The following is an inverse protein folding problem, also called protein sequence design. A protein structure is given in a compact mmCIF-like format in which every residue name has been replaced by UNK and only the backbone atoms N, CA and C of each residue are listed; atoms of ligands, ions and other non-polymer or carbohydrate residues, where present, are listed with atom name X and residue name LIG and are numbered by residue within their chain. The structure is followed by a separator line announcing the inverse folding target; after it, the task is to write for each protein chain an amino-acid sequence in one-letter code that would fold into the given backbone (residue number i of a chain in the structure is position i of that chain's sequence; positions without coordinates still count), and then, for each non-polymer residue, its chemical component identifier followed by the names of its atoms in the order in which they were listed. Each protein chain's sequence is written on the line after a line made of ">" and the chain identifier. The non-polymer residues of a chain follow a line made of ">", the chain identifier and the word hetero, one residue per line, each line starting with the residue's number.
data_IF_929776453707
#
_entry.id   IF_929776453707
#
_cell.length_a   1.000
_cell.length_b   1.000
_cell.length_c   1.000
_cell.angle_alpha   90.00
_cell.angle_beta   90.00
_cell.angle_gamma   90.00
#
_symmetry.space_group_name_H-M   'P 1'
#
loop_
_entity.id
_entity.type
_entity.pdbx_description
1 polymer ?
#
# COMPACT_ATOMS: atom_id res chain seq x y z
N UNK A 1 -5.75 25.70 -1.98
CA UNK A 1 -6.92 25.26 -1.34
C UNK A 1 -6.03 23.55 -1.75
N UNK A 2 -6.79 22.54 -0.84
CA UNK A 2 -6.60 21.14 -1.08
C UNK A 2 -7.43 20.27 -2.19
N UNK A 3 -6.89 19.38 -2.26
CA UNK A 3 -7.80 18.69 -3.42
C UNK A 3 -8.83 18.27 -3.24
N UNK A 4 -8.87 17.97 -1.64
CA UNK A 4 -10.41 17.75 -1.09
C UNK A 4 -10.69 18.94 -0.84
N UNK A 5 -10.47 20.20 -0.23
CA UNK A 5 -11.12 21.38 -0.24
C UNK A 5 -11.84 21.77 -1.76
N UNK A 6 -11.64 21.55 -2.75
CA UNK A 6 -11.71 21.49 -4.00
C UNK A 6 -12.80 20.79 -4.35
N UNK A 7 -12.97 19.48 -3.92
CA UNK A 7 -13.98 18.53 -4.23
C UNK A 7 -15.27 19.06 -3.94
N UNK A 8 -14.98 19.37 -2.32
CA UNK A 8 -16.21 19.97 -1.07
C UNK A 8 -16.74 20.98 -1.71
N UNK A 9 -16.12 22.28 -2.01
CA UNK A 9 -16.54 23.11 -3.01
C UNK A 9 -17.35 23.06 -4.45
N UNK A 10 -16.69 21.80 -4.81
CA UNK A 10 -17.31 21.47 -6.43
C UNK A 10 -16.56 22.07 -7.33
N UNK A 11 -15.32 22.26 -7.12
CA UNK A 11 -14.25 22.25 -8.12
C UNK A 11 -13.55 21.64 -8.54
N UNK A 12 -13.38 21.67 -9.94
CA UNK A 12 -12.71 20.08 -10.62
C UNK A 12 -11.31 20.77 -10.74
N UNK A 13 -9.97 20.20 -9.74
CA UNK A 13 -8.78 19.82 -10.29
C UNK A 13 -8.11 19.50 -11.20
N UNK A 14 -7.09 19.68 -11.71
CA UNK A 14 -6.35 19.59 -12.77
C UNK A 14 -6.12 17.36 -12.46
N UNK A 15 -5.40 17.53 -11.43
CA UNK A 15 -5.58 15.69 -10.28
C UNK A 15 -6.54 15.17 -10.42
N UNK A 16 -7.81 15.58 -10.47
CA UNK A 16 -9.35 14.53 -10.75
C UNK A 16 -9.17 14.56 -12.12
N UNK A 17 -8.83 15.57 -13.04
CA UNK A 17 -8.87 15.15 -14.49
C UNK A 17 -8.41 14.04 -14.80
N UNK A 18 -7.14 14.60 -14.33
CA UNK A 18 -5.96 13.16 -14.66
C UNK A 18 -6.45 11.88 -14.32
N UNK A 19 -6.38 11.73 -13.03
CA UNK A 19 -7.29 10.41 -11.99
C UNK A 19 -8.53 9.82 -12.82
N UNK A 20 -9.25 10.65 -13.43
CA UNK A 20 -10.67 10.01 -13.93
C UNK A 20 -10.79 9.25 -15.37
N UNK A 21 -9.25 10.04 -16.15
CA UNK A 21 -9.25 9.68 -17.43
C UNK A 21 -8.69 8.30 -17.45
N UNK A 22 -7.41 8.32 -16.13
CA UNK A 22 -7.14 6.95 -16.56
C UNK A 22 -7.73 5.81 -15.89
N UNK A 23 -8.60 6.21 -14.94
CA UNK A 23 -9.19 5.24 -14.36
C UNK A 23 -10.81 5.00 -15.30
N UNK A 24 -10.62 5.66 -16.63
CA UNK A 24 -12.08 5.65 -17.68
C UNK A 24 -13.62 5.79 -16.56
N UNK A 25 -13.42 6.78 -15.46
CA UNK A 25 -14.33 7.17 -14.93
C UNK A 25 -15.16 8.69 -14.97
N UNK A 26 -16.39 9.24 -14.70
CA UNK A 26 -16.97 10.31 -14.27
C UNK A 26 -16.28 11.33 -14.06
N UNK A 27 -15.44 12.17 -14.43
CA UNK A 27 -14.82 13.44 -13.13
C UNK A 27 -15.79 13.61 -11.94
N UNK A 28 -17.08 14.17 -12.49
CA UNK A 28 -18.20 15.09 -11.48
C UNK A 28 -18.02 13.40 -10.22
N UNK A 29 -18.04 12.34 -10.76
CA UNK A 29 -17.98 10.97 -9.84
C UNK A 29 -16.99 11.14 -8.77
N UNK A 30 -16.29 10.73 -9.74
CA UNK A 30 -14.59 10.57 -8.76
C UNK A 30 -14.54 12.12 -7.44
N UNK A 31 -14.78 13.43 -7.89
CA UNK A 31 -14.52 14.26 -7.15
C UNK A 31 -15.72 14.42 -6.29
N UNK A 32 -17.30 13.82 -6.13
CA UNK A 32 -18.24 13.39 -5.57
C UNK A 32 -17.58 12.45 -4.55
N UNK A 33 -17.04 11.47 -5.42
CA UNK A 33 -15.75 10.38 -3.89
C UNK A 33 -14.89 10.96 -3.25
N UNK A 34 -14.16 11.64 -3.66
CA UNK A 34 -13.35 12.99 -2.74
C UNK A 34 -13.75 13.22 -1.69
N UNK A 35 -15.18 14.02 -2.17
CA UNK A 35 -15.79 15.15 -0.87
C UNK A 35 -16.24 14.23 -0.12
N UNK A 36 -16.31 13.28 -0.15
CA UNK A 36 -16.87 12.69 0.76
C UNK A 36 -15.71 11.63 1.61
N UNK A 37 -14.66 11.67 1.53
CA UNK A 37 -13.57 10.94 1.67
C UNK A 37 -13.33 9.77 1.16
N UNK A 38 -14.14 9.24 0.42
CA UNK A 38 -14.42 7.75 0.05
C UNK A 38 -13.18 7.34 -1.12
N UNK A 39 -12.38 8.25 -1.40
CA UNK A 39 -11.29 8.48 -2.86
C UNK A 39 -10.04 9.64 -2.13
N UNK A 40 -8.73 8.94 -2.29
CA UNK A 40 -7.80 10.28 -2.19
C UNK A 40 -6.72 10.80 -3.08
N UNK A 41 -6.31 11.22 -3.45
CA UNK A 41 -5.46 11.40 -4.45
C UNK A 41 -4.11 12.30 -4.21
N UNK A 42 -2.84 11.06 -3.96
CA UNK A 42 -1.66 11.39 -3.77
C UNK A 42 -1.20 12.08 -5.18
N UNK A 43 -0.48 13.04 -5.14
CA UNK A 43 0.43 13.88 -6.41
C UNK A 43 1.98 14.46 -5.62
N UNK A 44 2.55 14.26 -6.79
CA UNK A 44 4.04 15.13 -6.70
C UNK A 44 4.00 16.12 -7.57
N UNK A 45 4.96 17.01 -7.57
CA UNK A 45 5.03 18.16 -8.57
C UNK A 45 5.89 17.66 -9.86
N UNK A 46 5.70 17.63 -11.38
CA UNK A 46 5.74 17.33 -12.06
C UNK A 46 5.65 15.80 -12.67
N UNK A 47 5.02 15.01 -11.86
CA UNK A 47 4.53 13.45 -11.96
C UNK A 47 3.01 13.48 -12.41
N UNK A 48 2.43 12.01 -12.77
CA UNK A 48 0.77 11.57 -12.70
C UNK A 48 0.44 11.40 -11.25
N UNK A 49 -0.57 11.95 -10.76
CA UNK A 49 -1.18 11.86 -9.35
C UNK A 49 -1.78 10.17 -9.29
N UNK A 50 -1.74 9.73 -8.32
CA UNK A 50 -2.44 8.57 -8.39
C UNK A 50 -3.73 9.11 -7.34
N UNK A 51 -4.75 7.94 -7.82
CA UNK A 51 -6.00 7.75 -7.33
C UNK A 51 -5.79 7.20 -6.37
N UNK A 52 -6.33 6.92 -4.92
CA UNK A 52 -6.22 5.46 -4.37
C UNK A 52 -8.14 5.38 -3.53
N UNK A 53 -9.06 4.45 -3.81
CA UNK A 53 -10.30 4.21 -3.36
C UNK A 53 -11.41 3.75 -4.25
N UNK A 54 -12.50 3.49 -4.11
CA UNK A 54 -13.26 3.25 -4.76
C UNK A 54 -14.06 3.96 -5.59
N UNK A 55 -14.49 4.09 -6.59
CA UNK A 55 -14.35 2.62 -7.65
C UNK A 55 -12.99 2.46 -8.61
N UNK A 56 -12.22 2.86 -8.20
CA UNK A 56 -10.68 2.96 -8.80
C UNK A 56 -9.98 1.25 -8.61
N UNK A 57 -9.16 0.98 -9.56
CA UNK A 57 -8.57 -0.18 -9.83
C UNK A 57 -7.64 0.06 -8.56
N UNK A 58 -7.25 -1.09 -7.87
CA UNK A 58 -6.60 -1.32 -6.49
C UNK A 58 -5.53 -0.82 -6.72
N UNK A 59 -4.91 0.16 -5.63
CA UNK A 59 -3.18 0.42 -5.62
C UNK A 59 -2.48 -0.28 -4.92
N UNK A 60 -1.46 -0.40 -5.24
CA UNK A 60 -0.03 -1.05 -5.58
C UNK A 60 1.51 -0.26 -4.22
N UNK A 61 1.25 -0.32 -3.31
CA UNK A 61 2.91 -0.02 -2.74
C UNK A 61 3.36 -0.97 -3.01
N UNK A 62 5.04 -0.52 -2.31
CA UNK A 62 5.99 -1.91 -2.13
C UNK A 62 7.08 -1.00 -1.03
N UNK A 63 7.54 -1.57 0.16
CA UNK A 63 8.29 -0.82 1.12
C UNK A 63 9.71 -1.33 0.45
N UNK A 64 10.51 -0.24 0.67
CA UNK A 64 12.03 0.22 0.71
C UNK A 64 12.71 0.79 1.77
N UNK A 65 13.95 0.62 1.79
CA UNK A 65 14.60 1.56 2.95
C UNK A 65 15.84 0.83 3.43
N UNK A 66 16.66 1.89 4.04
CA UNK A 66 17.95 1.04 4.47
C UNK A 66 18.06 0.76 6.34
N UNK A 67 18.74 0.06 6.57
CA UNK A 67 18.98 -0.15 8.17
C UNK A 67 20.31 -0.15 8.89
N UNK A 68 20.17 0.07 9.93
CA UNK A 68 21.59 -0.02 10.53
C UNK A 68 22.61 -1.06 10.54
N UNK A 69 22.48 -2.05 9.97
CA UNK A 69 22.72 -3.60 9.77
C UNK A 69 23.00 -3.69 8.67
N UNK A 70 22.60 -2.89 7.59
CA UNK A 70 23.17 -2.91 5.70
C UNK A 70 22.20 -1.98 4.98
N UNK A 71 23.66 -0.62 5.03
CA UNK A 71 23.42 0.24 4.05
C UNK A 71 24.13 -0.09 2.67
N UNK A 72 23.44 -0.48 1.34
CA UNK A 72 23.63 -0.17 0.31
C UNK A 72 22.67 0.74 -0.74
N UNK A 73 23.39 2.07 -0.49
CA UNK A 73 22.83 3.08 -1.06
C UNK A 73 22.62 3.35 -2.98
N UNK A 74 23.33 2.12 -3.61
CA UNK A 74 22.82 1.82 -4.73
C UNK A 74 22.08 0.55 -5.16
N UNK A 75 22.05 -0.22 -4.22
CA UNK A 75 21.01 -1.14 -4.30
C UNK A 75 19.55 -0.55 -4.21
N UNK A 76 19.63 0.42 -3.13
CA UNK A 76 18.75 0.84 -2.35
C UNK A 76 18.11 1.67 -4.31
N UNK A 77 18.56 2.63 -4.36
CA UNK A 77 18.19 3.82 -5.25
C UNK A 77 17.99 2.79 -6.78
N UNK A 78 18.18 1.42 -6.70
CA UNK A 78 17.87 0.54 -8.06
C UNK A 78 16.34 0.22 -7.62
N UNK A 79 16.43 0.10 -6.45
CA UNK A 79 15.11 -0.90 -5.99
C UNK A 79 13.81 -0.04 -6.59
N UNK A 80 14.06 1.47 -6.40
CA UNK A 80 13.17 2.23 -6.72
C UNK A 80 13.04 2.60 -8.36
N UNK A 81 13.95 2.44 -9.11
CA UNK A 81 13.52 2.02 -10.54
C UNK A 81 13.33 0.64 -11.13
N UNK A 82 13.72 -0.18 -10.01
CA UNK A 82 13.04 -2.05 -10.55
C UNK A 82 10.94 -1.47 -10.08
N UNK A 83 10.96 -0.87 -8.74
CA UNK A 83 9.63 -0.17 -8.30
C UNK A 83 8.88 -0.13 -9.25
N UNK A 84 8.81 0.84 -9.31
CA UNK A 84 8.44 1.91 -11.19
C UNK A 84 8.20 1.15 -11.99
N UNK A 85 9.71 0.11 -12.68
CA UNK A 85 9.55 -0.78 -13.58
C UNK A 85 8.11 -1.69 -13.30
N UNK A 86 8.08 -2.27 -12.74
CA UNK A 86 6.98 -3.37 -12.31
C UNK A 86 5.71 -3.18 -11.83
N UNK A 87 5.38 -1.91 -12.10
CA UNK A 87 4.02 -1.12 -11.40
C UNK A 87 3.89 -0.99 -10.10
N UNK A 88 4.63 -0.47 -9.08
CA UNK A 88 4.24 -0.11 -8.22
C UNK A 88 3.71 1.53 -8.52
N UNK A 89 2.33 1.46 -7.81
CA UNK A 89 2.05 2.68 -7.64
C UNK A 89 2.39 3.72 -6.63
N UNK A 90 2.80 3.44 -5.66
CA UNK A 90 3.63 4.11 -5.12
C UNK A 90 4.64 3.27 -4.57
N UNK A 91 5.36 4.28 -3.52
CA UNK A 91 6.62 3.50 -2.90
C UNK A 91 6.56 4.56 -1.20
N UNK A 92 6.97 3.23 -0.08
CA UNK A 92 7.08 4.13 0.89
C UNK A 92 8.53 3.58 1.47
N UNK A 93 8.79 4.93 1.31
CA UNK A 93 10.31 4.56 2.25
C UNK A 93 10.90 4.82 3.98
N UNK A 94 11.01 3.70 3.91
CA UNK A 94 10.90 2.72 5.58
C UNK A 94 12.19 3.18 6.28
N UNK A 95 13.15 4.33 5.61
CA UNK A 95 15.01 4.00 5.87
C UNK A 95 15.17 4.42 7.21
N UNK A 96 15.78 3.49 7.79
CA UNK A 96 16.08 3.85 9.33
C UNK A 96 18.03 3.55 9.58
N UNK A 97 18.81 3.85 8.61
CA UNK A 97 19.97 3.72 8.52
C UNK A 97 21.07 4.27 7.46
N UNK A 98 21.66 5.06 7.83
CA UNK A 98 22.64 6.40 7.41
C UNK A 98 21.94 7.50 7.24
N UNK A 99 22.71 8.32 6.38
CA UNK A 99 22.05 9.58 5.85
C UNK A 99 20.53 10.03 5.56
N UNK A 100 19.79 9.85 6.55
CA UNK A 100 18.00 9.72 6.23
C UNK A 100 17.58 10.86 5.58
N UNK A 101 18.17 12.25 5.77
CA UNK A 101 17.72 12.73 4.61
C UNK A 101 18.04 13.16 3.79
N UNK A 102 19.54 12.87 3.15
CA UNK A 102 20.10 12.59 1.74
C UNK A 102 19.69 11.43 1.03
N UNK A 103 19.07 10.50 1.91
CA UNK A 103 18.68 8.90 1.23
C UNK A 103 16.83 9.58 1.22
N UNK A 104 16.17 10.01 1.58
CA UNK A 104 14.56 10.24 1.15
C UNK A 104 14.60 11.38 -0.08
N UNK A 105 15.72 12.62 0.36
CA UNK A 105 15.60 13.54 -1.40
C UNK A 105 15.69 12.87 -2.61
N UNK A 106 16.67 12.12 -2.30
CA UNK A 106 17.62 11.40 -3.51
C UNK A 106 16.47 10.49 -4.02
N UNK A 107 15.47 9.63 -3.08
CA UNK A 107 14.76 8.52 -3.45
C UNK A 107 13.39 9.42 -4.00
N UNK A 108 12.80 10.34 -3.26
CA UNK A 108 12.10 11.54 -3.85
C UNK A 108 12.56 12.28 -5.74
N UNK A 109 13.90 12.52 -5.74
CA UNK A 109 14.26 12.95 -7.01
C UNK A 109 14.09 12.24 -8.15
N UNK A 110 14.46 10.91 -7.62
CA UNK A 110 14.58 9.56 -8.90
C UNK A 110 12.97 9.25 -8.98
N UNK A 111 12.02 9.04 -7.57
CA UNK A 111 10.90 7.97 -8.08
C UNK A 111 10.29 8.98 -8.65
N UNK A 112 9.57 8.27 -9.71
CA UNK A 112 8.36 8.66 -10.80
C UNK A 112 6.80 9.02 -10.04
N UNK A 113 6.95 8.04 -8.54
CA UNK A 113 5.45 7.34 -7.86
C UNK A 113 5.62 8.40 -6.83
N UNK A 114 3.96 8.35 -6.18
CA UNK A 114 3.93 8.98 -4.50
C UNK A 114 5.00 8.78 -4.29
N UNK A 115 5.22 9.30 -3.25
CA UNK A 115 6.50 8.31 -2.14
C UNK A 115 5.39 9.02 -0.66
N UNK A 116 5.85 7.58 0.36
CA UNK A 116 5.06 7.81 2.02
C UNK A 116 6.15 7.55 3.26
N UNK A 117 6.03 8.10 3.84
CA UNK A 117 7.04 7.76 4.59
C UNK A 117 6.38 7.52 6.43
N UNK A 118 7.34 7.04 7.06
CA UNK A 118 6.93 6.76 8.29
C UNK A 118 8.17 7.69 9.95
N UNK A 119 7.18 9.06 9.63
CA UNK A 119 8.19 10.27 10.45
C UNK A 119 8.88 9.69 11.95
N UNK A 120 8.11 8.81 12.74
CA UNK A 120 8.72 8.07 14.00
C UNK A 120 9.84 7.16 13.91
N UNK A 121 10.36 6.97 12.62
CA UNK A 121 11.20 6.30 12.22
C UNK A 121 12.30 6.94 12.52
N UNK A 122 12.44 8.56 11.17
CA UNK A 122 13.75 9.06 11.24
C UNK A 122 13.45 9.91 12.82
N UNK A 123 12.66 10.33 13.71
CA UNK A 123 12.95 10.78 14.42
C UNK A 123 13.56 10.21 15.70
N UNK A 124 13.06 8.75 16.08
CA UNK A 124 14.21 7.56 16.88
C UNK A 124 15.96 7.55 16.56
N UNK A 125 15.63 8.00 15.00
CA UNK A 125 17.35 7.58 14.67
C UNK A 125 17.92 9.10 15.03
N UNK A 126 17.65 10.12 14.52
CA UNK A 126 18.21 11.22 14.88
C UNK A 126 18.16 11.56 16.64
N UNK A 127 17.18 10.92 17.22
CA UNK A 127 17.05 10.78 19.45
C UNK A 127 17.94 9.96 19.34
N UNK A 128 18.87 8.98 18.66
CA UNK A 128 19.67 7.59 19.12
C UNK A 128 18.60 6.94 19.80
N UNK A 129 18.13 6.79 20.45
CA UNK A 129 16.99 5.63 21.01
C UNK A 129 15.58 6.76 21.50
N UNK A 130 14.40 5.87 21.74
CA UNK A 130 13.37 6.27 21.75
C UNK A 130 12.97 7.62 23.68
N UNK A 131 14.33 7.40 24.15
CA UNK A 131 14.18 8.41 25.12
C UNK A 131 14.60 9.49 25.09
N UNK A 132 15.52 9.43 23.88
CA UNK A 132 16.03 10.99 23.33
C UNK A 132 14.52 11.68 22.10
N UNK A 133 13.83 10.76 22.06
CA UNK A 133 13.05 11.55 21.27
C UNK A 133 11.91 12.67 22.15
N UNK A 134 11.64 13.67 21.64
CA UNK A 134 10.55 14.61 21.76
C UNK A 134 9.49 15.33 20.80
N UNK A 135 8.47 16.06 21.25
CA UNK A 135 7.44 16.40 20.80
C UNK A 135 8.17 17.65 19.88
N UNK A 136 9.10 18.36 19.98
CA UNK A 136 9.71 18.90 19.24
C UNK A 136 10.62 18.36 17.84
N UNK A 137 10.69 17.19 18.55
CA UNK A 137 11.82 16.52 17.40
C UNK A 137 10.59 15.89 16.25
N UNK A 138 9.66 15.34 16.78
CA UNK A 138 8.54 14.62 15.84
C UNK A 138 7.91 15.85 14.82
N UNK A 139 7.56 17.06 15.04
CA UNK A 139 7.42 17.92 14.79
C UNK A 139 8.24 18.30 13.40
N UNK A 140 9.75 18.44 14.14
CA UNK A 140 10.58 18.80 12.61
C UNK A 140 10.74 18.38 12.56
N UNK A 141 10.77 16.60 11.90
CA UNK A 141 10.93 15.64 11.37
C UNK A 141 9.58 15.55 10.14
N UNK A 142 8.93 16.05 10.57
CA UNK A 142 7.07 16.26 9.70
C UNK A 142 7.65 16.84 8.96
N UNK A 143 7.27 18.18 9.54
CA UNK A 143 7.76 19.56 8.57
C UNK A 143 8.93 19.63 7.61
N UNK A 144 10.38 18.66 7.94
CA UNK A 144 11.16 18.28 6.99
C UNK A 144 10.71 17.42 5.49
N UNK A 145 10.24 16.53 5.90
CA UNK A 145 9.84 15.70 5.88
C UNK A 145 8.35 16.30 4.23
N UNK A 146 7.87 16.64 4.58
CA UNK A 146 6.91 17.26 4.18
C UNK A 146 7.59 18.45 3.17
N UNK A 147 8.52 19.35 3.38
CA UNK A 147 9.41 20.03 2.77
C UNK A 147 10.06 19.56 1.89
N UNK A 148 10.77 18.24 1.75
CA UNK A 148 11.16 17.71 0.56
C UNK A 148 10.54 16.93 -0.24
N UNK A 149 8.96 17.10 0.04
CA UNK A 149 7.90 16.83 -0.90
C UNK A 149 7.64 15.44 -0.97
N UNK A 150 7.24 14.52 0.36
CA UNK A 150 6.77 13.18 0.21
C UNK A 150 5.04 13.55 0.11
N UNK A 151 4.51 12.60 -0.39
CA UNK A 151 2.73 12.60 -0.92
C UNK A 151 2.20 12.20 0.42
N UNK A 152 2.70 11.68 0.82
CA UNK A 152 1.73 10.76 2.16
C UNK A 152 2.52 10.47 3.30
N UNK A 153 2.14 10.65 4.57
CA UNK A 153 2.69 10.02 5.61
C UNK A 153 2.02 9.47 6.79
N UNK A 154 2.63 8.33 7.27
CA UNK A 154 1.53 7.60 7.94
C UNK A 154 2.16 8.43 9.79
N UNK A 155 0.97 8.07 10.38
CA UNK A 155 1.17 8.81 11.49
C UNK A 155 -0.18 7.37 12.50
N UNK A 156 0.40 6.76 13.63
CA UNK A 156 0.30 5.75 14.54
C UNK A 156 -0.55 6.61 15.43
N UNK A 157 -1.75 7.34 15.65
CA UNK A 157 -2.24 7.53 16.08
C UNK A 157 -3.77 7.46 16.79
N UNK A 158 -3.68 5.55 16.15
CA UNK A 158 -4.83 5.02 16.66
C UNK A 158 -5.26 4.47 18.02
N UNK A 159 -4.38 4.78 18.70
CA UNK A 159 -4.40 4.06 20.77
C UNK A 159 -3.90 4.87 21.40
N UNK A 160 -4.33 4.39 22.73
CA UNK A 160 -4.41 5.90 23.96
C UNK A 160 -3.16 5.07 24.71
N UNK A 161 -2.47 5.48 25.87
CA UNK A 161 -2.46 5.15 26.82
C UNK A 161 -3.08 3.90 27.53
N UNK A 162 -3.98 3.96 28.12
CA UNK A 162 -4.88 3.21 28.33
C UNK A 162 -5.43 2.25 27.29
N UNK A 163 -5.60 2.10 26.47
CA UNK A 163 -5.18 0.59 25.24
C UNK A 163 -4.08 -0.14 25.23
N UNK A 164 -2.56 0.69 25.75
CA UNK A 164 -1.86 0.01 26.27
C UNK A 164 -1.38 -0.24 27.61
N UNK A 165 -1.79 -0.09 28.64
CA UNK A 165 -2.38 -0.62 29.51
C UNK A 165 -3.64 -2.24 30.10
N UNK A 166 -4.20 -1.65 28.71
CA UNK A 166 -5.06 -3.10 28.47
C UNK A 166 -4.72 -4.37 27.98
N UNK A 167 -4.15 -4.01 27.16
CA UNK A 167 -3.06 -4.80 25.94
C UNK A 167 -2.37 -5.68 26.42
N UNK A 168 -2.31 -6.19 28.14
CA UNK A 168 -1.84 -7.16 28.64
C UNK A 168 -2.24 -8.59 28.36
N UNK A 169 -1.32 -9.21 27.34
CA UNK A 169 -0.67 -10.48 27.33
C UNK A 169 -2.11 -11.50 27.20
N UNK A 170 -2.45 -11.27 26.04
CA UNK A 170 -3.34 -12.06 24.90
C UNK A 170 -2.88 -13.00 23.79
N UNK A 171 -2.20 -11.87 22.94
CA UNK A 171 -1.46 -11.90 21.47
C UNK A 171 -0.03 -12.96 21.80
N UNK A 172 -0.13 -13.89 20.95
CA UNK A 172 1.77 -14.46 20.67
C UNK A 172 2.28 -13.52 20.17
N UNK A 173 2.19 -12.69 19.12
CA UNK A 173 3.33 -11.68 18.87
C UNK A 173 3.07 -10.15 19.62
N UNK A 174 1.94 -10.31 19.95
CA UNK A 174 2.22 -8.79 21.08
C UNK A 174 1.58 -7.57 19.97
N UNK A 175 2.67 -6.75 19.97
CA UNK A 175 2.17 -5.54 18.63
C UNK A 175 3.33 -5.68 17.97
N UNK A 176 2.99 -6.01 16.56
CA UNK A 176 4.23 -6.16 15.36
C UNK A 176 4.67 -4.80 14.36
N UNK A 177 3.39 -3.79 14.36
CA UNK A 177 3.92 -2.27 13.87
C UNK A 177 5.07 -1.86 14.50
N UNK A 178 5.88 -1.42 13.58
CA UNK A 178 7.04 -0.86 13.99
C UNK A 178 7.38 0.44 14.68
N UNK A 179 6.22 1.18 13.99
CA UNK A 179 5.90 2.93 14.41
C UNK A 179 4.68 2.45 14.99
N UNK A 180 4.00 1.46 15.47
CA UNK A 180 2.89 1.63 16.77
C UNK A 180 4.24 1.45 17.85
N UNK A 181 5.21 -0.18 17.86
CA UNK A 181 5.90 -0.05 19.09
C UNK A 181 7.04 1.19 19.23
N UNK A 182 7.74 1.76 18.37
CA UNK A 182 8.01 3.05 18.64
C UNK A 182 7.16 4.02 19.46
N UNK A 183 6.15 4.25 19.05
CA UNK A 183 5.21 5.03 19.49
C UNK A 183 4.64 4.92 20.82
N UNK A 184 4.45 3.76 21.22
CA UNK A 184 3.84 3.13 22.43
C UNK A 184 5.13 2.97 23.35
N UNK A 185 6.08 2.82 23.07
CA UNK A 185 7.54 2.27 23.82
C UNK A 185 8.43 4.36 24.31
N UNK A 186 7.66 5.05 23.67
CA UNK A 186 7.86 6.44 23.52
C UNK A 186 6.51 6.99 25.18
N UNK A 187 5.26 6.21 24.78
CA UNK A 187 4.33 6.81 25.74
C UNK A 187 4.49 5.66 27.03
N UNK A 188 5.05 4.85 27.53
CA UNK A 188 5.26 3.76 28.16
C UNK A 188 6.53 4.86 28.95
N UNK A 189 7.80 4.88 28.06
CA UNK A 189 9.11 5.43 29.21
C UNK A 189 8.80 6.42 29.79
N UNK A 190 7.60 7.48 29.62
CA UNK A 190 7.57 8.91 30.26
C UNK A 190 5.96 9.21 31.10
N UNK A 191 4.85 7.74 30.67
CA UNK A 191 3.65 7.68 30.99
C UNK A 191 2.83 8.29 30.89
N UNK A 192 3.01 8.82 29.18
CA UNK A 192 2.07 10.39 28.24
C UNK A 192 1.37 9.55 27.67
N UNK A 193 0.04 9.96 27.19
CA UNK A 193 -0.62 10.37 25.97
C UNK A 193 0.55 10.31 24.49
N UNK A 194 -0.32 9.13 23.69
CA UNK A 194 0.30 9.41 22.53
C UNK A 194 0.18 10.98 22.13
N UNK A 195 1.62 10.82 21.07
CA UNK A 195 1.97 12.37 20.53
C UNK A 195 1.48 13.05 19.85
N UNK A 196 1.21 11.34 18.59
CA UNK A 196 0.41 12.19 17.45
C UNK A 196 -1.09 12.57 17.99
N UNK A 197 -1.88 11.65 18.86
CA UNK A 197 -3.28 11.88 18.93
C UNK A 197 -3.15 13.18 20.09
N UNK A 198 -2.31 13.68 20.69
CA UNK A 198 -2.40 14.61 22.28
C UNK A 198 -2.43 15.86 20.97
N UNK A 199 -1.57 16.02 19.73
CA UNK A 199 -1.33 17.15 18.98
C UNK A 199 -2.12 16.70 17.55
N UNK A 200 -2.71 16.09 17.47
CA UNK A 200 -3.58 15.66 16.10
C UNK A 200 -3.64 17.37 15.57
N UNK A 201 -4.69 17.76 15.64
CA UNK A 201 -4.76 19.14 14.86
C UNK A 201 -3.78 20.08 14.26
N UNK A 202 -2.52 20.24 15.24
CA UNK A 202 -1.43 20.76 14.93
C UNK A 202 -0.85 19.85 13.79
N UNK A 203 -0.65 18.34 13.71
CA UNK A 203 -0.05 17.75 12.27
C UNK A 203 -0.97 18.33 11.47
N UNK A 204 -2.21 18.17 11.46
CA UNK A 204 -3.40 18.46 10.40
C UNK A 204 -3.10 19.95 9.85
N UNK A 205 -2.77 20.84 10.42
CA UNK A 205 -2.32 22.26 10.20
C UNK A 205 -1.37 22.42 8.96
N UNK A 206 -0.65 21.40 9.68
CA UNK A 206 0.72 21.76 9.09
C UNK A 206 1.03 20.41 7.57
N UNK A 207 0.04 19.28 7.84
CA UNK A 207 0.10 18.81 6.30
C UNK A 207 -1.05 19.23 5.18
N UNK A 208 -1.75 19.75 5.67
CA UNK A 208 -2.89 20.95 4.47
C UNK A 208 -1.80 21.51 4.01
N UNK A 209 -0.74 22.76 4.88
CA UNK A 209 0.03 22.99 4.07
C UNK A 209 0.30 22.74 2.51
N UNK A 210 0.52 21.23 2.53
CA UNK A 210 1.30 20.96 1.60
C UNK A 210 0.41 20.03 0.83
N UNK A 211 -1.01 19.98 1.32
CA UNK A 211 -1.81 18.93 0.45
C UNK A 211 -1.44 17.71 0.59
N UNK A 212 -0.50 17.03 1.67
CA UNK A 212 0.07 15.73 1.70
C UNK A 212 -1.40 14.66 2.02
N UNK A 213 -1.48 13.55 1.85
CA UNK A 213 -1.90 12.44 1.86
C UNK A 213 -1.62 12.31 3.86
N UNK A 214 -2.90 11.95 4.36
CA UNK A 214 -2.70 11.46 5.88
C UNK A 214 -2.73 10.12 5.83
N UNK A 215 -1.95 9.30 6.22
CA UNK A 215 -2.08 7.66 6.27
C UNK A 215 -2.44 7.03 7.97
N UNK A 216 -3.56 6.94 8.44
CA UNK A 216 -3.60 6.57 9.81
C UNK A 216 -3.29 4.97 10.19
N UNK A 217 -2.24 4.76 10.84
CA UNK A 217 -1.41 3.14 10.41
C UNK A 217 -2.31 2.71 11.41
N UNK A 218 -1.86 1.37 11.50
CA UNK A 218 -2.60 0.08 12.39
C UNK A 218 -1.60 -0.13 12.92
N UNK A 219 -1.38 0.11 14.53
CA UNK A 219 -0.51 0.20 15.13
C UNK A 219 -1.05 -1.36 16.25
N UNK A 220 -2.10 -1.55 16.20
CA UNK A 220 -2.30 -2.75 17.09
C UNK A 220 -2.88 -4.23 15.89
N UNK A 221 -2.42 -3.92 14.33
CA UNK A 221 -2.62 -4.80 13.82
C UNK A 221 -2.11 -6.12 14.01
N UNK A 222 -2.74 -7.56 13.72
CA UNK A 222 -2.08 -8.88 14.49
C UNK A 222 -1.09 -9.30 13.78
N UNK A 223 -0.35 -10.07 14.65
CA UNK A 223 1.43 -10.43 13.80
C UNK A 223 1.47 -12.25 13.78
N UNK A 224 0.26 -12.66 13.65
CA UNK A 224 0.52 -14.06 13.11
C UNK A 224 -1.05 -14.28 13.02
N UNK A 225 -1.61 -15.25 12.53
CA UNK A 225 -2.92 -15.89 12.21
C UNK A 225 -4.07 -16.05 13.69
N UNK A 226 -3.08 -16.70 14.86
CA UNK A 226 -3.68 -16.99 16.31
C UNK A 226 -4.03 -15.64 17.05
N UNK A 227 -3.37 -14.30 16.57
CA UNK A 227 -4.07 -13.44 17.32
C UNK A 227 -5.24 -12.84 17.29
N UNK A 228 -5.58 -13.13 15.92
CA UNK A 228 -6.81 -13.17 15.44
C UNK A 228 -7.43 -11.39 15.37
N UNK A 229 -8.62 -10.73 14.74
CA UNK A 229 -8.93 -9.38 14.72
C UNK A 229 -9.73 -9.15 16.09
N UNK A 230 -9.35 -8.70 17.03
CA UNK A 230 -9.61 -8.67 18.28
C UNK A 230 -10.42 -7.51 18.84
N UNK A 231 -10.59 -6.75 20.16
CA UNK A 231 -11.18 -5.93 20.46
C UNK A 231 -10.24 -4.44 20.39
N UNK A 232 -9.20 -4.69 20.13
CA UNK A 232 -7.72 -3.67 20.51
C UNK A 232 -7.57 -2.92 18.57
N UNK A 233 -7.49 -3.84 17.75
CA UNK A 233 -7.61 -3.28 16.58
C UNK A 233 -8.81 -2.78 16.28
N UNK A 234 -10.17 -3.29 16.96
CA UNK A 234 -11.27 -3.12 16.18
C UNK A 234 -11.58 -1.49 16.89
N UNK A 235 -10.92 -1.27 18.10
CA UNK A 235 -11.21 0.00 18.69
C UNK A 235 -10.05 1.03 18.33
N UNK A 236 -8.59 0.91 17.65
CA UNK A 236 -8.04 1.27 16.56
C UNK A 236 -9.02 1.54 15.33
N UNK A 237 -9.59 0.97 14.78
CA UNK A 237 -10.37 1.19 13.34
C UNK A 237 -11.26 1.92 13.94
N UNK A 238 -12.03 2.53 14.90
CA UNK A 238 -12.81 3.51 15.29
C UNK A 238 -12.22 4.46 15.60
N UNK A 239 -11.13 4.67 16.65
CA UNK A 239 -10.15 5.72 16.54
C UNK A 239 -9.83 6.13 15.38
N UNK A 240 -9.15 5.65 14.39
CA UNK A 240 -9.12 5.96 12.92
C UNK A 240 -9.65 6.68 12.30
N UNK A 241 -11.37 6.00 12.40
CA UNK A 241 -12.56 6.46 11.65
C UNK A 241 -12.61 7.81 12.14
N UNK A 242 -12.59 8.35 13.77
CA UNK A 242 -12.99 9.41 14.21
C UNK A 242 -12.00 10.41 13.94
N UNK A 243 -10.73 10.18 13.66
CA UNK A 243 -9.56 11.10 13.54
C UNK A 243 -9.78 11.57 11.95
N UNK A 244 -9.81 10.58 11.04
CA UNK A 244 -10.38 10.92 9.87
C UNK A 244 -10.86 11.83 9.78
N UNK A 245 -12.41 11.60 10.20
CA UNK A 245 -13.40 13.02 9.87
C UNK A 245 -13.07 14.48 10.33
N UNK A 246 -12.12 14.14 11.00
CA UNK A 246 -11.42 15.43 11.94
C UNK A 246 -10.27 15.91 10.91
N UNK A 247 -9.92 15.53 10.17
CA UNK A 247 -8.20 15.72 9.26
C UNK A 247 -9.49 15.87 8.06
N UNK A 248 -10.72 15.60 7.59
CA UNK A 248 -11.12 15.44 6.40
C UNK A 248 -12.04 17.37 6.94
N UNK A 249 -12.60 17.79 8.15
CA UNK A 249 -12.96 18.97 8.10
C UNK A 249 -11.82 20.19 8.20
N UNK A 250 -10.37 19.44 8.22
CA UNK A 250 -9.24 20.69 7.99
C UNK A 250 -8.95 20.40 6.83
N UNK A 251 -9.36 19.98 5.91
CA UNK A 251 -9.23 19.90 4.16
C UNK A 251 -7.99 18.67 3.83
N UNK A 252 -7.84 17.73 4.90
CA UNK A 252 -6.69 16.93 4.94
C UNK A 252 -7.38 15.79 4.33
N UNK A 253 -6.45 14.99 2.50
CA UNK A 253 -6.91 13.53 2.72
C UNK A 253 -6.54 12.41 3.62
N UNK A 254 -7.27 11.31 3.53
CA UNK A 254 -7.04 10.11 4.95
C UNK A 254 -7.55 9.04 4.04
N UNK A 255 -6.09 7.78 4.54
CA UNK A 255 -6.39 6.79 4.07
C UNK A 255 -6.00 6.24 5.54
N UNK A 256 -6.71 4.57 5.55
CA UNK A 256 -6.84 4.49 6.61
C UNK A 256 -6.11 2.90 6.25
N UNK A 257 -4.75 2.45 7.14
CA UNK A 257 -4.30 1.45 7.21
C UNK A 257 -4.56 0.13 8.39
N UNK A 258 -5.92 0.35 9.03
CA UNK A 258 -5.97 -0.02 10.28
C UNK A 258 -6.81 -1.30 10.09
N UNK A 259 -6.64 -2.34 8.91
CA UNK A 259 -6.85 -3.90 8.87
C UNK A 259 -5.32 -4.34 8.15
N UNK A 260 -5.52 -5.42 8.03
CA UNK A 260 -3.91 -6.03 7.61
C UNK A 260 -3.11 -6.62 8.29
N UNK A 261 -1.78 -7.38 7.99
CA UNK A 261 -0.75 -8.09 8.60
C UNK A 261 -1.44 -9.32 8.45
N UNK A 262 -1.81 -10.33 9.07
CA UNK A 262 -1.63 -11.47 9.40
C UNK A 262 -3.45 -12.08 9.77
N UNK A 263 -4.00 -12.67 8.91
CA UNK A 263 -5.83 -13.25 8.62
C UNK A 263 -5.71 -14.05 7.98
N UNK A 264 -6.43 -15.29 8.57
CA UNK A 264 -6.94 -16.34 8.60
C UNK A 264 -7.57 -15.80 7.03
N UNK A 265 -7.58 -17.21 5.72
CA UNK A 265 -8.40 -17.08 4.86
C UNK A 265 -10.07 -16.94 5.27
N UNK A 266 -10.41 -17.64 5.97
CA UNK A 266 -12.32 -17.24 6.05
C UNK A 266 -12.32 -15.90 6.51
N UNK A 267 -11.48 -15.41 7.34
CA UNK A 267 -11.59 -14.24 7.96
C UNK A 267 -11.27 -12.87 7.28
N UNK A 268 -10.67 -13.28 6.28
CA UNK A 268 -10.11 -11.57 5.64
C UNK A 268 -11.22 -10.99 4.54
N UNK A 269 -12.29 -11.43 4.26
CA UNK A 269 -13.78 -11.15 3.78
C UNK A 269 -14.67 -10.90 4.49
N UNK A 270 -14.66 -11.32 5.87
CA UNK A 270 -15.17 -10.48 7.11
C UNK A 270 -15.05 -8.95 7.08
N UNK A 271 -13.81 -9.21 7.47
CA UNK A 271 -12.87 -8.29 8.31
C UNK A 271 -12.65 -6.88 7.15
N UNK A 272 -12.33 -7.01 6.34
CA UNK A 272 -12.39 -6.14 4.89
C UNK A 272 -13.99 -5.51 5.11
N UNK A 273 -15.21 -6.11 4.60
CA UNK A 273 -16.55 -5.65 4.44
C UNK A 273 -16.57 -5.25 6.23
N UNK A 274 -16.22 -5.33 7.28
CA UNK A 274 -16.90 -4.97 8.54
C UNK A 274 -15.89 -3.51 8.60
N UNK A 275 -14.66 -3.69 7.68
CA UNK A 275 -13.66 -2.58 7.74
C UNK A 275 -14.78 -0.94 7.01
N UNK A 276 -14.58 -1.30 5.66
CA UNK A 276 -15.49 -0.29 4.98
C UNK A 276 -16.59 -0.35 5.61
N UNK A 277 -17.70 -0.70 6.65
CA UNK A 277 -18.78 -0.26 6.87
C UNK A 277 -18.73 0.28 7.81
N UNK A 278 -17.53 0.06 8.98
CA UNK A 278 -16.99 0.91 10.17
C UNK A 278 -16.51 2.45 9.45
N UNK A 279 -15.73 2.29 8.64
CA UNK A 279 -15.15 3.49 8.42
C UNK A 279 -15.67 4.18 6.82
N UNK A 280 -16.93 4.67 6.99
CA UNK A 280 -17.92 5.47 5.61
C UNK A 280 -17.18 4.90 4.33
N UNK A 281 -16.53 3.91 4.25
CA UNK A 281 -15.98 3.69 2.92
C UNK A 281 -14.75 4.12 2.61
N UNK A 282 -14.15 4.42 3.68
CA UNK A 282 -12.81 5.37 3.44
C UNK A 282 -11.89 4.38 2.60
N UNK A 283 -10.63 5.03 1.83
CA UNK A 283 -9.42 4.13 1.03
C UNK A 283 -8.93 3.09 2.63
N UNK A 284 -8.82 1.83 1.95
CA UNK A 284 -8.78 1.18 2.64
C UNK A 284 -7.06 0.47 2.21
N UNK A 285 -6.06 0.67 3.22
CA UNK A 285 -4.49 0.14 2.72
C UNK A 285 -4.55 -1.10 3.88
N UNK A 286 -4.34 -2.43 3.08
CA UNK A 286 -3.68 -3.34 3.88
C UNK A 286 -2.22 -3.96 3.41
N UNK A 287 -1.51 -4.31 4.41
CA UNK A 287 -0.45 -5.58 3.85
C UNK A 287 -0.70 -6.69 4.22
N UNK A 288 -0.16 -7.11 2.84
CA UNK A 288 -0.69 -8.46 2.81
C UNK A 288 -2.37 -8.53 2.39
N UNK A 289 -2.92 -9.20 3.83
CA UNK A 289 -2.94 -9.87 4.55
C UNK A 289 -2.19 -11.55 3.81
N UNK A 290 -1.20 -11.83 5.41
CA UNK A 290 -1.34 -12.93 5.03
C UNK A 290 -2.04 -14.38 5.75
N UNK A 291 -2.39 -15.22 4.91
CA UNK A 291 -3.25 -16.36 5.61
C UNK A 291 -2.94 -17.30 6.52
N UNK A 292 -1.26 -17.32 6.21
CA UNK A 292 -1.06 -18.43 6.92
C UNK A 292 0.45 -18.00 7.11
N UNK A 293 1.33 -18.74 8.43
CA UNK A 293 2.22 -18.34 9.04
C UNK A 293 3.65 -18.66 8.59
N UNK A 294 3.14 -20.26 8.06
CA UNK A 294 4.37 -21.28 7.68
C UNK A 294 5.08 -21.17 6.47
N UNK A 295 4.42 -19.90 5.57
CA UNK A 295 5.28 -19.60 4.44
C UNK A 295 6.23 -19.29 4.27
N UNK A 296 6.55 -18.86 5.38
CA UNK A 296 8.29 -17.57 5.46
C UNK A 296 9.41 -17.96 4.70
N UNK A 297 9.59 -17.03 3.47
CA UNK A 297 10.61 -17.28 2.39
C UNK A 297 9.99 -17.79 1.22
N UNK A 298 8.42 -17.80 1.10
CA UNK A 298 7.30 -16.89 0.31
C UNK A 298 6.03 -16.82 0.86
N UNK A 299 6.56 -15.95 1.62
CA UNK A 299 5.77 -14.81 2.09
C UNK A 299 4.80 -14.16 0.87
N UNK A 300 5.35 -13.90 -0.27
CA UNK A 300 4.81 -13.14 -1.43
C UNK A 300 3.91 -13.91 -2.03
N UNK A 301 3.68 -15.30 -2.03
CA UNK A 301 3.04 -16.44 -2.36
C UNK A 301 1.56 -16.03 -1.47
N UNK A 302 1.95 -16.20 -0.04
CA UNK A 302 1.00 -16.56 1.17
C UNK A 302 -0.03 -15.33 1.10
N UNK A 303 0.97 -13.74 0.80
CA UNK A 303 0.31 -12.40 0.55
C UNK A 303 -0.99 -12.25 -0.85
N UNK A 304 -0.02 -12.44 -1.74
CA UNK A 304 -0.85 -12.52 -2.84
C UNK A 304 -2.14 -13.52 -2.82
N UNK A 305 -2.43 -14.54 -2.05
CA UNK A 305 -4.04 -14.92 -1.71
C UNK A 305 -4.65 -14.29 -0.89
N UNK A 306 -3.88 -13.79 0.03
CA UNK A 306 -4.77 -13.35 0.88
C UNK A 306 -5.10 -11.60 0.45
N UNK A 307 -3.85 -11.08 -0.11
CA UNK A 307 -4.42 -9.86 -0.78
C UNK A 307 -5.47 -9.74 -2.04
N UNK A 308 -5.33 -10.86 -2.85
CA UNK A 308 -6.65 -11.09 -4.21
C UNK A 308 -7.70 -10.95 -2.73
N UNK A 309 -8.19 -11.60 -1.98
CA UNK A 309 -9.80 -11.39 -1.15
C UNK A 309 -9.37 -9.86 -0.69
N UNK A 310 -8.90 -9.38 -0.10
CA UNK A 310 -8.61 -8.59 0.29
C UNK A 310 -9.00 -6.85 -0.61
N UNK A 311 -8.11 -7.19 -1.47
CA UNK A 311 -8.49 -5.80 -2.95
C UNK A 311 -10.33 -6.70 -3.75
N UNK A 312 -10.45 -8.20 -3.67
CA UNK A 312 -12.11 -8.40 -4.20
C UNK A 312 -12.91 -7.98 -3.26
N UNK A 313 -12.48 -7.70 -2.04
CA UNK A 313 -13.92 -7.16 -1.23
C UNK A 313 -13.94 -5.91 -0.06
N UNK A 314 -12.64 -4.98 -0.76
CA UNK A 314 -12.99 -3.59 -0.46
C UNK A 314 -11.84 -2.79 -0.18
N UNK A 315 -10.58 -3.61 0.32
CA UNK A 315 -9.10 -2.56 0.22
C UNK A 315 -9.06 -2.35 -1.28
N UNK A 316 -8.59 -0.77 -1.24
CA UNK A 316 -8.44 0.44 -2.49
C UNK A 316 -7.14 0.05 -2.91
N UNK A 317 -5.83 -0.45 -1.93
CA UNK A 317 -4.79 -0.23 -2.02
C UNK A 317 -3.80 -1.33 -0.96
N UNK A 318 -2.84 -1.98 -1.94
CA UNK A 318 -2.27 -3.30 -1.22
C UNK A 318 -0.76 -2.88 -1.05
N UNK A 319 -0.21 -3.18 0.26
CA UNK A 319 1.34 -3.62 -0.15
C UNK A 319 1.44 -4.76 -0.19
N UNK A 320 2.69 -4.67 -1.60
CA UNK A 320 3.63 -5.89 -1.65
C UNK A 320 4.35 -6.67 -0.97
N UNK A 321 4.13 -7.62 -0.45
CA UNK A 321 5.25 -8.69 0.42
C UNK A 321 6.20 -9.16 -0.57
N UNK A 322 7.58 -9.16 -0.34
CA UNK A 322 8.21 -9.40 -0.69
C UNK A 322 8.86 -10.96 -0.50
N UNK A 323 9.40 -12.31 -0.98
CA UNK A 323 10.23 -13.55 -0.11
C UNK A 323 10.67 -13.25 0.58
N UNK A 324 11.85 -12.10 1.12
CA UNK A 324 12.40 -11.62 2.29
C UNK A 324 11.97 -11.69 3.46
N UNK A 325 10.60 -11.46 3.33
CA UNK A 325 9.51 -10.37 4.71
C UNK A 325 9.97 -11.94 6.09
N UNK A 326 9.74 -10.98 6.85
CA UNK A 326 10.59 -12.04 8.08
C UNK A 326 11.65 -12.88 8.36
N UNK A 327 12.70 -12.06 7.55
CA UNK A 327 14.33 -12.78 7.11
C UNK A 327 14.72 -11.73 7.15
N UNK A 328 14.81 -10.55 6.41
CA UNK A 328 16.00 -9.94 6.03
C UNK A 328 15.61 -8.59 5.22
N UNK A 329 16.42 -7.89 4.80
CA UNK A 329 16.01 -6.48 3.78
C UNK A 329 16.02 -7.19 2.07
N UNK A 330 14.79 -6.84 1.64
CA UNK A 330 14.71 -7.22 0.13
C UNK A 330 15.93 -6.68 -0.97
N UNK A 331 15.99 -7.85 -1.43
CA UNK A 331 17.01 -7.24 -2.65
C UNK A 331 16.05 -6.98 -3.65
N UNK A 332 16.45 -6.62 -5.00
CA UNK A 332 16.23 -6.47 -6.35
C UNK A 332 15.25 -6.85 -6.73
N UNK A 333 15.75 -8.58 -6.87
CA UNK A 333 14.72 -9.76 -7.52
C UNK A 333 13.46 -9.80 -6.18
N UNK A 334 13.66 -9.71 -5.22
CA UNK A 334 12.83 -9.68 -3.99
C UNK A 334 11.64 -8.89 -4.13
N UNK A 335 12.49 -7.43 -4.90
CA UNK A 335 10.97 -6.20 -4.67
C UNK A 335 10.63 -7.08 -6.00
N UNK A 336 10.98 -7.23 -7.32
CA UNK A 336 10.49 -7.60 -8.09
C UNK A 336 9.37 -9.25 -8.19
N UNK A 337 9.56 -10.05 -7.62
CA UNK A 337 8.84 -11.13 -7.10
C UNK A 337 7.52 -10.51 -6.17
N UNK A 338 7.77 -9.80 -5.49
CA UNK A 338 6.80 -9.38 -4.70
C UNK A 338 5.90 -8.53 -5.18
N UNK A 339 6.16 -7.62 -6.39
CA UNK A 339 5.37 -6.45 -7.03
C UNK A 339 4.29 -7.63 -8.18
N UNK A 340 4.91 -8.35 -8.96
CA UNK A 340 4.41 -9.34 -9.28
C UNK A 340 3.34 -9.94 -8.96
N UNK A 341 3.74 -11.04 -7.63
CA UNK A 341 2.77 -11.29 -6.84
C UNK A 341 1.55 -10.51 -6.55
N UNK A 342 2.03 -9.14 -5.98
CA UNK A 342 1.25 -8.35 -5.61
C UNK A 342 -0.17 -7.73 -6.65
N UNK A 343 0.29 -7.14 -7.98
CA UNK A 343 0.11 -6.97 -9.44
C UNK A 343 -1.31 -8.20 -9.38
N UNK A 344 -0.93 -9.64 -9.56
CA UNK A 344 -1.64 -10.65 -9.87
C UNK A 344 -2.87 -10.98 -8.67
N UNK A 345 -2.17 -10.28 -7.62
CA UNK A 345 -3.33 -9.99 -6.07
C UNK A 345 -4.28 -9.49 -6.40
N UNK A 346 -3.60 -7.91 -7.14
CA UNK A 346 -4.56 -6.73 -7.58
C UNK A 346 -5.62 -7.00 -8.41
N UNK A 347 -5.09 -7.62 -9.19
CA UNK A 347 -6.05 -7.81 -10.95
C UNK A 347 -6.81 -9.09 -10.27
N UNK A 348 -6.95 -9.76 -9.54
CA UNK A 348 -7.70 -11.04 -9.44
C UNK A 348 -8.85 -10.60 -8.66
N UNK A 349 -8.38 -9.67 -7.50
CA UNK A 349 -9.40 -8.59 -6.48
C UNK A 349 -10.22 -7.90 -7.29
N UNK A 350 -9.65 -6.97 -8.38
CA UNK A 350 -10.89 -5.69 -9.39
C UNK A 350 -11.28 -6.78 -10.06
N UNK A 351 -11.21 -7.79 -10.70
CA UNK A 351 -12.28 -8.74 -11.60
C UNK A 351 -12.89 -9.24 -10.23
N UNK A 352 -12.45 -9.43 -9.06
CA UNK A 352 -13.63 -9.56 -8.58
C UNK A 352 -14.98 -8.53 -7.74
N UNK A 353 -14.11 -7.63 -8.04
CA UNK A 353 -15.43 -6.04 -7.76
C UNK A 353 -15.80 -5.74 -8.93
N UNK A 354 -15.52 -5.75 -10.07
CA UNK A 354 -15.76 -5.32 -11.00
C UNK A 354 -16.38 -5.93 -12.52
N UNK A 355 -15.54 -7.58 -11.91
CA UNK A 355 -16.15 -8.35 -13.27
C UNK A 355 -15.28 -8.31 -14.31
N UNK A 356 -15.39 -9.09 -15.47
CA UNK A 356 -14.78 -8.91 -16.60
C UNK A 356 -15.75 -8.00 -17.55
N UNK A 357 -14.68 -6.70 -17.36
CA UNK A 357 -15.30 -5.20 -18.37
C UNK A 357 -13.95 -5.02 -18.80
N UNK A 358 -14.76 -3.68 -19.76
CA UNK A 358 -13.54 -2.79 -20.30
C UNK A 358 -12.28 -2.77 -19.74
N UNK A 359 -11.93 -2.35 -18.14
CA UNK A 359 -10.53 -2.59 -17.44
C UNK A 359 -9.62 -3.61 -17.41
N UNK A 360 -10.33 -4.76 -18.09
CA UNK A 360 -9.50 -6.09 -17.80
C UNK A 360 -9.61 -6.58 -19.00
N UNK A 361 -9.31 -6.19 -20.13
CA UNK A 361 -9.41 -6.64 -21.44
C UNK A 361 -7.86 -7.05 -21.85
N UNK A 362 -7.01 -7.09 -21.11
CA UNK A 362 -5.90 -7.60 -21.29
C UNK A 362 -5.81 -9.26 -21.24
N UNK A 363 -6.69 -9.71 -20.39
CA UNK A 363 -7.43 -11.27 -19.91
C UNK A 363 -7.96 -11.56 -21.53
N UNK A 364 -8.95 -11.25 -22.13
CA UNK A 364 -9.55 -11.38 -23.47
C UNK A 364 -8.26 -11.30 -25.03
N UNK A 365 -7.62 -10.25 -24.81
CA UNK A 365 -6.52 -9.87 -25.63
C UNK A 365 -5.25 -11.21 -25.65
N UNK A 366 -4.89 -11.63 -24.18
CA UNK A 366 -3.69 -12.95 -24.21
C UNK A 366 -4.96 -13.93 -24.36
N UNK A 367 -6.44 -14.22 -24.23
CA UNK A 367 -6.56 -15.67 -24.56
C UNK A 367 -7.13 -15.36 -25.86
N UNK A 368 -7.25 -14.51 -26.73
CA UNK A 368 -7.08 -14.44 -28.10
C UNK A 368 -5.83 -15.01 -29.07
N UNK A 369 -5.06 -14.08 -28.05
CA UNK A 369 -3.67 -14.36 -28.77
C UNK A 369 -3.14 -15.78 -28.89
N UNK A 370 -3.21 -16.25 -27.46
CA UNK A 370 -3.00 -17.83 -27.15
C UNK A 370 -3.61 -18.62 -28.04
N UNK A 371 -5.05 -18.44 -28.36
CA UNK A 371 -5.57 -19.41 -28.81
C UNK A 371 -5.01 -19.22 -30.42
N UNK A 372 -4.40 -18.36 -30.94
CA UNK A 372 -4.26 -17.78 -31.88
C UNK A 372 -2.73 -18.21 -32.38
N UNK A 373 -2.18 -19.16 -31.30
CA UNK A 373 -0.78 -18.92 -30.93
C UNK A 373 0.32 -17.86 -31.31
N UNK A 374 -0.21 -17.04 -31.47
CA UNK A 374 0.30 -15.58 -31.27
C UNK A 374 1.45 -15.15 -30.19
N UNK A 375 2.26 -16.10 -30.46
CA UNK A 375 3.63 -15.61 -28.90
C UNK A 375 4.15 -14.25 -28.64
N UNK A 376 4.36 -13.78 -29.85
CA UNK A 376 4.74 -12.34 -29.25
C UNK A 376 3.48 -10.99 -28.95
N UNK A 377 2.41 -10.99 -29.61
CA UNK A 377 1.28 -10.71 -28.88
C UNK A 377 1.05 -10.66 -27.85
N UNK A 378 1.18 -12.62 -27.61
CA UNK A 378 0.39 -12.63 -26.02
C UNK A 378 1.17 -12.47 -24.88
N UNK A 379 2.70 -12.59 -24.96
CA UNK A 379 3.55 -11.88 -24.34
C UNK A 379 3.26 -10.75 -23.47
N UNK A 380 2.80 -9.81 -24.69
CA UNK A 380 2.66 -8.18 -24.71
C UNK A 380 1.82 -8.09 -23.74
N UNK A 381 0.45 -8.79 -23.55
CA UNK A 381 -0.70 -8.72 -22.36
C UNK A 381 0.28 -9.30 -21.13
N UNK A 382 1.13 -10.07 -20.94
CA UNK A 382 1.71 -10.39 -19.71
C UNK A 382 1.63 -9.54 -18.26
N UNK A 383 1.66 -9.24 -17.63
CA UNK A 383 2.23 -8.54 -16.28
C UNK A 383 3.71 -8.71 -16.27
N UNK A 384 4.42 -9.50 -16.58
CA UNK A 384 5.81 -9.60 -16.89
C UNK A 384 6.04 -10.06 -18.17
N UNK A 385 5.84 -9.18 -19.15
CA UNK A 385 6.46 -9.68 -20.37
C UNK A 385 7.63 -10.66 -20.54
N UNK A 386 8.28 -10.56 -19.76
CA UNK A 386 9.82 -10.63 -20.11
C UNK A 386 10.00 -12.62 -19.44
N UNK A 387 9.35 -12.86 -18.46
CA UNK A 387 8.75 -14.25 -18.38
C UNK A 387 8.82 -14.75 -19.18
N UNK A 388 7.36 -15.04 -20.03
CA UNK A 388 6.90 -16.09 -20.75
C UNK A 388 8.05 -15.98 -21.71
N UNK A 389 8.91 -14.89 -22.19
CA UNK A 389 10.42 -15.10 -23.13
C UNK A 389 11.34 -15.72 -22.88
N UNK A 390 10.98 -15.95 -21.61
CA UNK A 390 12.89 -16.81 -20.79
C UNK A 390 12.64 -18.02 -21.08
N UNK A 391 11.15 -18.73 -20.92
CA UNK A 391 10.19 -19.76 -20.96
C UNK A 391 10.16 -20.46 -21.93
N UNK A 392 9.62 -19.56 -23.22
CA UNK A 392 9.20 -19.94 -25.09
C UNK A 392 10.40 -19.43 -25.07
N UNK A 393 11.31 -20.36 -25.68
CA UNK A 393 12.39 -20.24 -26.47
C UNK A 393 12.74 -20.70 -28.03
N UNK A 394 11.19 -20.69 -28.32
CA UNK A 394 11.13 -21.73 -29.69
C UNK A 394 10.18 -20.89 -30.40
N UNK A 395 11.46 -20.30 -31.28
CA UNK A 395 10.91 -18.84 -32.63
C UNK A 395 9.78 -19.87 -33.57
N UNK A 396 8.20 -19.52 -33.05
CA UNK A 396 7.17 -19.91 -33.64
C UNK A 396 6.53 -21.31 -33.49
N UNK A 397 7.49 -22.29 -32.89
CA UNK A 397 7.43 -23.64 -32.68
C UNK A 397 5.80 -23.57 -31.74
N UNK A 398 5.38 -24.99 -31.60
CA UNK A 398 4.44 -25.22 -30.71
C UNK A 398 5.11 -24.95 -29.25
N UNK A 399 4.13 -25.09 -28.40
CA UNK A 399 4.57 -25.26 -26.89
C UNK A 399 4.88 -26.75 -26.64
N UNK A 400 6.16 -26.88 -25.87
CA UNK A 400 6.47 -28.53 -25.55
C UNK A 400 5.93 -28.96 -24.84
N UNK A 401 4.53 -28.64 -24.16
CA UNK A 401 3.44 -29.53 -23.07
C UNK A 401 2.98 -30.29 -23.98
N UNK A 402 2.47 -30.10 -24.67
CA UNK A 402 1.95 -31.10 -25.67
C UNK A 402 1.94 -31.78 -27.36
N UNK A 403 2.90 -30.68 -27.69
CA UNK A 403 3.62 -31.07 -29.00
C UNK A 403 2.20 -30.85 -30.43
N UNK A 404 2.57 -31.84 -30.97
CA UNK A 404 1.73 -32.53 -32.30
C UNK A 404 0.22 -32.47 -31.59
N UNK A 405 -0.02 -32.85 -30.37
CA UNK A 405 -1.43 -32.81 -29.57
C UNK A 405 -1.72 -31.89 -28.85
N UNK A 406 -1.44 -30.97 -29.25
CA UNK A 406 -1.83 -29.60 -29.04
C UNK A 406 -3.59 -29.18 -29.15
N UNK A 407 -4.04 -29.14 -27.93
CA UNK A 407 -5.65 -29.16 -27.91
C UNK A 407 -6.08 -27.61 -28.46
N UNK A 408 -5.70 -26.58 -28.43
CA UNK A 408 -6.09 -25.66 -29.33
C UNK A 408 -6.15 -25.72 -30.66
N UNK A 409 -5.11 -26.84 -31.35
CA UNK A 409 -4.61 -26.96 -32.46
C UNK A 409 -6.01 -27.99 -33.24
N UNK A 410 -6.44 -29.17 -31.91
CA UNK A 410 -7.48 -29.91 -32.43
C UNK A 410 -8.54 -29.43 -32.27
N UNK A 411 -8.84 -28.35 -31.68
CA UNK A 411 -10.26 -27.39 -31.48
C UNK A 411 -10.48 -26.39 -33.01
N UNK A 412 -9.07 -26.31 -33.02
CA UNK A 412 -9.12 -25.13 -33.94
C UNK A 412 -9.67 -26.24 -35.98
N UNK A 413 -9.48 -27.74 -36.01
CA UNK A 413 -9.66 -28.52 -36.79
C UNK A 413 -11.18 -28.85 -36.63
N UNK A 414 -12.02 -28.70 -35.73
CA UNK A 414 -13.65 -28.76 -35.49
C UNK A 414 -14.57 -27.72 -35.08
N UNK A 415 -14.07 -26.91 -34.73
CA UNK A 415 -15.06 -25.76 -34.58
C UNK A 415 -14.89 -24.60 -35.90
N UNK A 416 -13.95 -24.44 -36.27
CA UNK A 416 -13.46 -23.83 -37.73
C UNK A 416 -13.54 -24.67 -39.05
#
# INVERSE_FOLDING_TARGET
>A
MTILEDAVGNLISKEMIYVAENERIDVKTLMKKISKGEVVIMKRDNFHPVGIGTPLRTKINVNLGTSSSAIDLNEEFKKVEVAQKYGADTISDLSMGGEIDEIRKKIIEISSVPITTVPIYQAVIEAEDVSGITEDLIFNVVEKQLKDGVSSIVLHSGFTLNTLNEMKGKRVMKMVSKGGSLTASYMRSREVENPFLQNFEKFLELIKEYDVVLNLGNALRSGCIHDEVDEFQLSEIKMNNRLAKIANDFGVQVILESLGGHITAKNIIKWVKLHKKMTDNRPLFVSGPLPIDIATGHDHIAAAIGGAFASGFGADYICAITPAEHLCLPTLEDIKSGLIACKIAAHVGDSMKFGLNHLFNDDLELSKNRYLKNWKEQFEYCIDPDEPKKRHLTDGEPCTMCGNHCALSISKKILL
#
